data_IF_977558670521
#
_entry.id   IF_977558670521
#
_cell.length_a   1.000
_cell.length_b   1.000
_cell.length_c   1.000
_cell.angle_alpha   90.00
_cell.angle_beta   90.00
_cell.angle_gamma   90.00
#
_symmetry.space_group_name_H-M   'P 1'
#
loop_
_entity.id
_entity.type
_entity.pdbx_description
1 polymer ?
#
# COMPACT_ATOMS: atom_id res chain seq x y z
N UNK A 1 -0.24 7.96 -2.51
CA UNK A 1 0.95 8.39 -2.54
C UNK A 1 2.28 7.20 -3.03
N UNK A 2 2.21 8.15 -3.56
CA UNK A 2 3.17 7.62 -5.40
C UNK A 2 4.51 7.28 -5.23
N UNK A 3 5.10 6.05 -5.18
CA UNK A 3 6.36 5.05 -5.21
C UNK A 3 7.01 5.11 -6.22
N UNK A 4 8.66 5.53 -6.81
CA UNK A 4 9.09 5.15 -7.76
C UNK A 4 9.20 3.96 -8.27
N UNK A 5 9.56 3.98 -9.47
CA UNK A 5 9.73 2.76 -10.27
C UNK A 5 11.07 1.92 -9.33
N UNK A 6 12.37 2.89 -9.37
CA UNK A 6 13.34 2.40 -8.54
C UNK A 6 13.11 1.40 -7.12
N UNK A 7 12.08 2.27 -6.55
CA UNK A 7 11.79 2.21 -5.38
C UNK A 7 11.09 0.83 -5.24
N UNK A 8 10.15 0.69 -6.20
CA UNK A 8 9.43 -0.85 -6.53
C UNK A 8 10.72 -1.89 -7.11
N UNK A 9 11.33 -1.29 -7.53
CA UNK A 9 12.14 -2.39 -8.29
C UNK A 9 13.55 -2.74 -7.43
N UNK A 10 14.39 -1.83 -6.28
CA UNK A 10 14.45 -2.37 -4.76
C UNK A 10 14.09 -3.02 -3.82
N UNK A 11 12.77 -2.30 -3.91
CA UNK A 11 11.70 -3.70 -2.76
C UNK A 11 11.94 -5.24 -3.30
N UNK A 12 11.39 -5.27 -4.23
CA UNK A 12 11.28 -6.56 -5.20
C UNK A 12 12.39 -7.33 -5.06
N UNK A 13 13.82 -7.01 -5.16
CA UNK A 13 14.91 -7.64 -5.22
C UNK A 13 14.66 -8.27 -3.28
N UNK A 14 14.98 -6.85 -3.17
CA UNK A 14 14.72 -7.65 -1.37
C UNK A 14 14.12 -8.48 -0.71
N UNK A 15 12.70 -8.69 -1.37
CA UNK A 15 11.69 -9.72 -1.21
C UNK A 15 12.38 -10.72 -1.65
N UNK A 16 12.68 -10.93 -2.97
CA UNK A 16 13.45 -12.28 -3.67
C UNK A 16 14.29 -12.98 -3.02
N UNK A 17 15.31 -11.89 -2.56
CA UNK A 17 16.49 -12.32 -1.66
C UNK A 17 16.16 -12.97 -0.05
N UNK A 18 14.86 -12.22 0.67
CA UNK A 18 14.26 -12.78 1.44
C UNK A 18 13.75 -14.27 1.57
N UNK A 19 12.57 -14.17 0.30
CA UNK A 19 12.44 -15.43 -0.25
C UNK A 19 13.18 -16.67 -0.31
N UNK A 20 14.14 -16.75 -1.29
CA UNK A 20 15.41 -17.78 -1.25
C UNK A 20 15.90 -17.85 0.15
N UNK A 21 16.84 -16.77 0.84
CA UNK A 21 17.60 -17.09 1.92
C UNK A 21 16.45 -17.68 2.66
N UNK A 22 15.65 -17.44 3.33
CA UNK A 22 14.61 -18.04 4.58
C UNK A 22 13.75 -19.35 3.56
N UNK A 23 14.19 -20.22 2.58
CA UNK A 23 14.10 -21.42 2.10
C UNK A 23 12.55 -21.14 1.84
N UNK A 24 11.95 -20.78 1.21
CA UNK A 24 10.44 -20.45 1.11
C UNK A 24 9.99 -20.39 -0.45
N UNK A 25 10.89 -20.19 -1.39
CA UNK A 25 10.41 -19.96 -2.70
C UNK A 25 11.59 -20.25 -3.61
N UNK A 26 11.89 -21.35 -4.26
CA UNK A 26 13.22 -20.89 -5.56
C UNK A 26 12.15 -20.61 -6.61
N UNK A 27 13.15 -19.80 -7.64
CA UNK A 27 12.94 -19.12 -8.31
C UNK A 27 13.62 -19.64 -10.15
N UNK A 28 12.63 -20.72 -10.61
CA UNK A 28 13.47 -21.42 -11.83
C UNK A 28 13.67 -19.96 -13.19
N UNK A 29 13.06 -19.19 -12.81
CA UNK A 29 12.78 -18.01 -13.73
C UNK A 29 12.58 -16.32 -13.06
N UNK A 30 14.24 -16.14 -12.94
CA UNK A 30 14.15 -14.61 -11.62
C UNK A 30 13.80 -13.69 -12.41
N UNK A 31 13.63 -13.17 -13.82
CA UNK A 31 12.75 -12.07 -14.38
C UNK A 31 11.69 -12.28 -14.05
N UNK A 32 11.20 -13.04 -14.68
CA UNK A 32 9.84 -13.53 -14.59
C UNK A 32 9.12 -13.51 -13.13
N UNK A 33 9.47 -13.86 -11.70
CA UNK A 33 9.48 -13.73 -10.69
C UNK A 33 9.28 -12.36 -10.11
N UNK A 34 10.82 -11.67 -10.63
CA UNK A 34 11.01 -10.52 -9.99
C UNK A 34 9.86 -9.40 -10.92
N UNK A 35 9.37 -9.35 -12.14
CA UNK A 35 8.41 -8.77 -12.43
C UNK A 35 6.94 -8.95 -11.89
N UNK A 36 6.87 -10.47 -11.34
CA UNK A 36 5.50 -10.91 -10.28
C UNK A 36 5.25 -9.92 -8.92
N UNK A 37 6.57 -10.22 -8.54
CA UNK A 37 6.83 -9.35 -7.10
C UNK A 37 6.59 -7.50 -7.56
N UNK A 38 7.30 -6.93 -8.74
CA UNK A 38 6.67 -5.95 -8.80
C UNK A 38 5.56 -5.43 -9.28
N UNK A 39 4.63 -6.05 -10.04
CA UNK A 39 3.14 -6.04 -9.74
C UNK A 39 2.71 -6.42 -8.44
N UNK A 40 3.01 -7.09 -7.85
CA UNK A 40 2.46 -7.18 -6.48
C UNK A 40 2.38 -5.30 -5.60
N UNK A 41 3.21 -5.59 -5.88
CA UNK A 41 3.52 -4.59 -5.21
C UNK A 41 3.30 -3.03 -5.69
N UNK A 42 3.11 -2.99 -6.70
CA UNK A 42 2.19 -1.71 -7.36
C UNK A 42 0.59 -1.72 -7.50
N UNK A 43 0.65 -2.81 -7.58
CA UNK A 43 -1.20 -3.63 -7.05
C UNK A 43 -1.35 -3.18 -5.27
N UNK A 44 -0.06 -3.03 -4.47
CA UNK A 44 -0.81 -2.84 -3.26
C UNK A 44 -0.98 -1.20 -3.06
N UNK A 45 0.07 -0.47 -3.59
CA UNK A 45 -0.01 0.72 -3.63
C UNK A 45 -1.24 1.35 -4.37
N UNK A 46 -1.32 0.96 -5.29
CA UNK A 46 -2.58 1.17 -6.13
C UNK A 46 -4.21 1.23 -5.23
N UNK A 47 -4.02 -0.10 -4.57
CA UNK A 47 -4.99 -0.30 -3.78
C UNK A 47 -5.20 1.02 -2.55
N UNK A 48 -3.92 1.35 -1.71
CA UNK A 48 -3.54 2.25 -0.71
C UNK A 48 -3.97 3.51 -1.04
N UNK A 49 -3.89 3.89 -2.49
CA UNK A 49 -3.91 5.21 -2.83
C UNK A 49 -5.96 5.61 -3.30
N UNK A 50 -6.51 4.30 -3.65
CA UNK A 50 -8.00 4.02 -3.32
C UNK A 50 -8.38 4.13 -2.20
N UNK A 51 -7.88 3.78 -1.39
CA UNK A 51 -8.40 3.62 0.60
C UNK A 51 -8.15 5.07 0.72
N UNK A 52 -7.03 5.88 0.73
CA UNK A 52 -6.77 7.00 1.10
C UNK A 52 -7.27 7.96 0.64
N UNK A 53 -7.84 8.31 -1.05
CA UNK A 53 -8.58 8.99 -1.58
C UNK A 53 -10.53 8.57 -1.37
N UNK A 54 -10.58 7.87 -0.89
CA UNK A 54 -11.85 7.65 -0.34
C UNK A 54 -11.98 7.53 1.33
N UNK A 55 -11.04 7.85 1.68
CA UNK A 55 -10.68 8.29 3.42
C UNK A 55 -10.82 10.13 3.36
N UNK A 56 -10.36 10.35 2.28
CA UNK A 56 -10.14 11.97 2.58
C UNK A 56 -11.38 12.71 1.68
N UNK A 57 -12.12 11.64 0.94
CA UNK A 57 -13.38 12.08 0.32
C UNK A 57 -14.40 12.18 2.00
N UNK A 58 -14.52 11.31 2.39
CA UNK A 58 -15.32 10.82 3.86
C UNK A 58 -15.07 12.03 4.33
N UNK A 59 -13.90 12.18 5.07
CA UNK A 59 -13.25 13.18 5.67
C UNK A 59 -13.70 14.67 5.45
N UNK A 60 -13.60 15.00 4.29
CA UNK A 60 -14.17 16.10 3.36
C UNK A 60 -15.55 16.74 3.51
N UNK A 61 -16.10 15.68 3.55
CA UNK A 61 -17.78 15.35 4.02
C UNK A 61 -18.49 16.17 5.24
N UNK A 62 -17.69 15.49 6.23
CA UNK A 62 -17.67 15.97 7.78
C UNK A 62 -17.40 17.38 7.94
N UNK A 63 -18.70 17.92 8.21
CA UNK A 63 -18.66 19.46 8.67
C UNK A 63 -17.87 19.66 9.58
N UNK A 64 -17.06 18.96 10.66
CA UNK A 64 -15.80 18.92 11.33
C UNK A 64 -15.09 18.33 11.13
N UNK A 65 -14.36 18.41 9.64
CA UNK A 65 -13.28 18.18 9.00
C UNK A 65 -11.92 19.33 9.32
N UNK A 66 -11.63 18.62 10.89
CA UNK A 66 -10.37 19.70 11.36
C UNK A 66 -9.24 19.77 10.16
N UNK A 67 -8.32 20.98 10.45
CA UNK A 67 -7.70 21.40 9.34
C UNK A 67 -6.40 20.24 9.07
N UNK A 68 -6.16 19.84 8.06
CA UNK A 68 -4.92 18.54 8.13
C UNK A 68 -3.92 18.83 9.00
N UNK A 69 -3.62 17.38 9.39
CA UNK A 69 -2.62 17.57 10.14
C UNK A 69 -2.79 17.51 11.88
N UNK A 70 -4.35 18.50 12.27
CA UNK A 70 -4.90 17.78 13.27
C UNK A 70 -4.37 16.70 14.02
N UNK A 71 -4.59 16.80 15.50
CA UNK A 71 -4.64 15.11 16.19
C UNK A 71 -6.31 14.43 16.12
N UNK A 72 -7.34 15.10 15.83
CA UNK A 72 -8.03 14.75 15.65
C UNK A 72 -8.85 14.82 14.24
N UNK A 73 -8.05 15.13 13.41
CA UNK A 73 -8.24 14.41 12.19
C UNK A 73 -7.34 13.16 11.54
N UNK A 74 -6.31 13.29 12.36
CA UNK A 74 -5.17 12.20 12.44
C UNK A 74 -6.32 10.86 12.78
N UNK A 75 -6.76 10.90 14.14
CA UNK A 75 -7.83 10.03 14.88
C UNK A 75 -9.05 9.87 13.72
N UNK A 76 -9.68 10.23 13.11
CA UNK A 76 -10.78 10.37 12.28
C UNK A 76 -10.41 9.82 10.58
N UNK A 77 -9.05 10.05 10.37
CA UNK A 77 -8.17 9.58 9.23
C UNK A 77 -8.12 8.33 9.30
N UNK A 78 -7.12 7.71 11.02
CA UNK A 78 -6.96 6.47 10.86
C UNK A 78 -8.13 5.63 11.17
N UNK A 79 -9.80 5.59 11.86
CA UNK A 79 -10.55 5.02 11.87
C UNK A 79 -11.43 4.54 10.57
N UNK A 80 -11.22 5.65 9.55
CA UNK A 80 -11.81 5.72 8.09
C UNK A 80 -11.06 4.39 7.54
N UNK A 81 -9.69 5.17 7.34
CA UNK A 81 -8.90 3.91 6.78
C UNK A 81 -8.65 2.78 7.15
N UNK A 82 -8.98 2.26 8.35
CA UNK A 82 -9.58 0.86 9.20
C UNK A 82 -10.75 0.13 8.39
N UNK A 83 -11.70 1.31 8.42
CA UNK A 83 -12.81 0.74 7.79
C UNK A 83 -12.98 0.71 6.20
N UNK A 84 -12.17 0.91 5.46
CA UNK A 84 -12.59 1.45 4.18
C UNK A 84 -10.73 -0.02 3.42
N UNK A 85 -10.14 -0.09 4.53
CA UNK A 85 -9.07 -1.50 4.35
C UNK A 85 -10.03 -2.53 4.64
N UNK A 86 -10.91 -2.64 6.10
CA UNK A 86 -11.36 -3.83 5.96
C UNK A 86 -12.79 -4.58 4.79
N UNK A 87 -13.35 -3.60 4.21
CA UNK A 87 -14.27 -3.53 3.35
C UNK A 87 -13.80 -4.19 1.95
N UNK A 88 -12.64 -3.78 1.46
CA UNK A 88 -11.20 -4.07 0.30
C UNK A 88 -10.81 -4.92 0.77
N UNK A 89 -11.04 -6.38 1.64
CA UNK A 89 -10.46 -7.60 1.64
C UNK A 89 -9.87 -8.16 0.47
N UNK A 90 -8.64 -8.32 0.75
CA UNK A 90 -7.62 -9.24 0.13
C UNK A 90 -7.45 -10.09 0.67
#
# INVERSE_FOLDING_TARGET
MHISEDRISHLAHRVMEKLWRDDLADFSDEPRALNRVKDSITAFFAVSEEIDEAVRKKLASYSQAKVPGSREWEILYRKFYQEEAAKRKW
#
